data_IF_054302678527
#
_entry.id   IF_054302678527
#
_cell.length_a   1.000
_cell.length_b   1.000
_cell.length_c   1.000
_cell.angle_alpha   90.00
_cell.angle_beta   90.00
_cell.angle_gamma   90.00
#
_symmetry.space_group_name_H-M   'P 1'
#
loop_
_entity.id
_entity.type
_entity.pdbx_description
1 polymer ?
#
# COMPACT_ATOMS: atom_id res chain seq x y z
N UNK A 1 16.75 -0.55 -16.20
CA UNK A 1 16.08 0.28 -15.26
C UNK A 1 15.01 0.27 -15.23
N UNK A 2 14.15 0.14 -16.84
CA UNK A 2 12.74 0.07 -17.31
C UNK A 2 12.25 -1.32 -16.83
N UNK A 3 12.72 -1.90 -16.83
CA UNK A 3 12.80 -3.72 -16.73
C UNK A 3 11.71 -3.52 -15.24
N UNK A 4 12.52 -2.68 -14.20
CA UNK A 4 13.11 -3.29 -13.07
C UNK A 4 11.17 -1.63 -12.71
N UNK A 5 11.00 -0.89 -13.27
CA UNK A 5 9.59 -0.02 -13.44
C UNK A 5 8.39 -0.92 -13.81
N UNK A 6 8.44 -1.76 -15.47
CA UNK A 6 7.58 -2.06 -15.42
C UNK A 6 7.00 -3.46 -14.64
N UNK A 7 8.02 -4.30 -13.94
CA UNK A 7 7.64 -5.09 -12.76
C UNK A 7 6.83 -4.37 -11.65
N UNK A 8 6.60 -3.10 -11.37
CA UNK A 8 5.86 -2.08 -10.30
C UNK A 8 4.73 -2.04 -11.04
N UNK A 9 4.63 -1.53 -12.15
CA UNK A 9 3.13 -1.62 -12.84
C UNK A 9 2.53 -2.83 -13.02
N UNK A 10 3.21 -3.95 -13.35
CA UNK A 10 2.85 -5.52 -13.80
C UNK A 10 2.18 -5.50 -12.10
N UNK A 11 2.95 -5.44 -10.77
CA UNK A 11 2.69 -5.90 -9.37
C UNK A 11 0.93 -4.93 -9.30
N UNK A 12 1.26 -3.72 -9.51
CA UNK A 12 -0.40 -2.86 -9.38
C UNK A 12 -1.36 -3.68 -10.09
N UNK A 13 -1.38 -3.96 -11.07
CA UNK A 13 -1.85 -4.87 -12.35
C UNK A 13 -2.35 -6.40 -11.39
N UNK A 14 -1.49 -7.28 -11.20
CA UNK A 14 -1.33 -8.10 -10.48
C UNK A 14 -2.38 -8.32 -9.03
N UNK A 15 -2.13 -7.41 -8.58
CA UNK A 15 -2.93 -6.88 -7.27
C UNK A 15 -4.66 -6.77 -7.21
N UNK A 16 -4.47 -5.48 -8.09
CA UNK A 16 -5.90 -5.46 -8.74
C UNK A 16 -6.67 -6.03 -9.32
N UNK A 17 -6.22 -7.27 -9.97
CA UNK A 17 -6.94 -8.40 -10.68
C UNK A 17 -7.26 -9.65 -9.77
N UNK A 18 -6.11 -9.69 -8.47
CA UNK A 18 -6.14 -10.87 -7.28
C UNK A 18 -4.85 -12.28 -8.29
N UNK A 19 -4.32 -11.44 -8.80
CA UNK A 19 -3.56 -12.88 -9.85
C UNK A 19 -2.54 -13.50 -8.65
N UNK A 20 -2.29 -12.79 -8.11
CA UNK A 20 -0.91 -13.26 -7.09
C UNK A 20 0.15 -13.87 -7.57
N UNK A 21 0.35 -13.65 -8.66
CA UNK A 21 1.76 -13.94 -9.49
C UNK A 21 2.75 -13.11 -9.14
N UNK A 22 3.01 -11.84 -8.35
CA UNK A 22 4.00 -10.81 -8.16
C UNK A 22 3.69 -11.03 -6.88
N UNK A 23 3.83 -11.49 -5.92
CA UNK A 23 3.76 -11.54 -4.07
C UNK A 23 5.31 -10.61 -4.24
N UNK A 24 5.01 -9.80 -2.78
CA UNK A 24 6.14 -9.07 -2.37
C UNK A 24 7.79 -9.90 -2.57
N UNK A 25 7.69 -11.08 -1.95
CA UNK A 25 8.84 -11.77 -1.82
C UNK A 25 9.23 -12.28 -3.64
N UNK A 26 8.75 -12.35 -3.98
CA UNK A 26 9.00 -12.53 -5.68
C UNK A 26 9.35 -11.25 -7.12
N UNK A 27 8.43 -9.93 -6.14
CA UNK A 27 8.90 -8.71 -7.01
C UNK A 27 10.48 -8.56 -6.08
N UNK A 28 10.45 -9.03 -5.09
CA UNK A 28 11.97 -8.13 -4.08
C UNK A 28 12.88 -9.08 -4.66
N UNK A 29 12.58 -9.82 -5.38
CA UNK A 29 13.67 -11.20 -5.88
C UNK A 29 13.91 -11.25 -6.83
N UNK A 30 13.18 -10.62 -7.90
CA UNK A 30 13.52 -9.72 -9.17
C UNK A 30 14.04 -8.58 -9.47
N UNK A 31 13.70 -8.20 -8.33
CA UNK A 31 14.77 -6.42 -8.40
C UNK A 31 15.85 -6.72 -7.55
N UNK A 32 16.41 -7.87 -6.79
CA UNK A 32 17.73 -7.64 -6.52
C UNK A 32 18.28 -8.53 -7.32
N UNK A 33 17.91 -9.47 -8.28
CA UNK A 33 18.19 -10.46 -9.51
C UNK A 33 18.85 -9.36 -10.81
N UNK A 34 17.91 -7.80 -10.57
CA UNK A 34 18.28 -7.46 -11.47
C UNK A 34 19.23 -6.38 -11.12
N UNK A 35 19.65 -5.90 -10.37
CA UNK A 35 20.25 -4.94 -9.68
C UNK A 35 21.45 -5.89 -9.40
N UNK A 36 21.27 -6.65 -8.70
CA UNK A 36 22.77 -7.47 -9.01
C UNK A 36 23.73 -8.06 -10.54
N UNK A 37 22.32 -8.14 -11.77
CA UNK A 37 22.87 -8.61 -12.88
C UNK A 37 23.72 -7.46 -13.43
N UNK A 38 22.98 -6.35 -12.97
CA UNK A 38 23.27 -4.70 -13.66
C UNK A 38 24.17 -4.32 -13.14
N UNK A 39 24.78 -4.58 -11.65
CA UNK A 39 26.35 -4.62 -11.12
C UNK A 39 27.25 -5.28 -12.06
N UNK A 40 26.95 -7.02 -12.03
CA UNK A 40 27.81 -7.63 -12.68
C UNK A 40 27.94 -6.95 -13.94
N UNK A 41 27.03 -6.66 -14.84
CA UNK A 41 27.23 -6.22 -16.50
C UNK A 41 28.21 -4.84 -16.75
N UNK A 42 27.88 -4.50 -15.13
CA UNK A 42 28.63 -2.90 -14.91
C UNK A 42 30.16 -3.24 -14.69
N UNK A 43 30.30 -4.36 -14.03
CA UNK A 43 31.75 -4.38 -13.80
C UNK A 43 32.36 -5.73 -14.74
N UNK A 44 31.56 -5.68 -15.68
CA UNK A 44 32.14 -6.13 -16.83
C UNK A 44 32.15 -7.85 -17.04
N UNK A 45 31.57 -8.34 -16.03
CA UNK A 45 31.48 -9.87 -15.69
C UNK A 45 30.71 -10.83 -16.77
N UNK A 46 29.61 -10.01 -16.95
CA UNK A 46 28.74 -10.75 -17.71
C UNK A 46 28.86 -9.47 -19.39
N UNK A 47 28.74 -10.00 -20.45
CA UNK A 47 28.55 -9.17 -21.47
C UNK A 47 27.56 -9.77 -22.95
N UNK A 48 27.00 -9.34 -23.52
CA UNK A 48 25.94 -9.77 -24.75
C UNK A 48 26.77 -9.61 -26.03
N UNK A 49 26.28 -10.82 -26.85
CA UNK A 49 26.98 -10.97 -28.32
C UNK A 49 27.27 -9.48 -28.76
N UNK A 50 26.34 -8.47 -28.95
CA UNK A 50 26.42 -7.07 -29.61
C UNK A 50 27.24 -5.74 -28.80
N UNK A 51 27.82 -6.38 -27.53
CA UNK A 51 28.78 -5.14 -26.97
C UNK A 51 30.32 -5.34 -27.79
N UNK A 52 30.77 -4.21 -27.69
CA UNK A 52 32.01 -3.94 -28.30
C UNK A 52 33.51 -4.77 -27.69
N UNK A 53 33.66 -6.27 -28.94
CA UNK A 53 35.24 -6.37 -28.30
C UNK A 53 36.18 -6.28 -27.44
N UNK A 54 36.68 -4.93 -27.70
CA UNK A 54 37.67 -4.34 -27.53
C UNK A 54 37.56 -3.22 -26.49
N UNK A 55 36.09 -3.14 -25.54
CA UNK A 55 36.03 -2.37 -24.38
C UNK A 55 36.13 -3.19 -23.23
N UNK A 56 37.75 -3.52 -22.99
CA UNK A 56 37.96 -4.25 -21.74
C UNK A 56 37.99 -3.60 -20.47
N UNK A 57 37.76 -1.99 -20.79
CA UNK A 57 38.25 -1.42 -19.37
C UNK A 57 36.76 -0.47 -18.64
N UNK A 58 36.24 -1.35 -18.17
CA UNK A 58 35.33 -1.05 -16.78
C UNK A 58 35.88 0.77 -16.58
N UNK A 59 34.47 1.66 -17.35
CA UNK A 59 35.48 3.04 -16.88
C UNK A 59 35.10 3.42 -15.19
N UNK A 60 35.44 4.81 -15.27
CA UNK A 60 35.19 5.08 -13.56
C UNK A 60 33.88 5.25 -13.08
N UNK A 61 33.15 6.13 -14.07
CA UNK A 61 31.80 6.42 -13.69
C UNK A 61 30.98 4.95 -13.82
N UNK A 62 31.16 3.63 -14.46
CA UNK A 62 30.40 2.51 -14.82
C UNK A 62 30.89 1.78 -13.15
N UNK A 63 31.76 1.80 -12.76
CA UNK A 63 32.15 0.82 -11.87
C UNK A 63 31.44 1.79 -10.49
N UNK A 64 31.48 3.03 -10.31
CA UNK A 64 30.69 3.69 -9.04
C UNK A 64 29.49 3.26 -9.33
N UNK A 65 28.79 3.62 -10.48
CA UNK A 65 27.37 2.79 -10.77
C UNK A 65 27.16 1.90 -10.19
N UNK A 66 27.87 0.46 -11.02
CA UNK A 66 27.44 -0.53 -10.64
C UNK A 66 27.80 -0.86 -9.00
N UNK A 67 29.28 -0.41 -8.64
CA UNK A 67 28.48 -0.27 -6.84
C UNK A 67 27.50 0.07 -6.20
N UNK A 68 26.86 1.01 -6.31
CA UNK A 68 25.78 1.97 -5.90
C UNK A 68 24.19 0.71 -6.36
N UNK A 69 24.26 0.31 -7.39
CA UNK A 69 23.46 -1.09 -7.78
C UNK A 69 23.74 -2.05 -7.11
N UNK A 70 25.01 -2.60 -6.85
CA UNK A 70 25.16 -3.65 -5.60
C UNK A 70 24.40 -3.39 -4.55
N UNK A 71 25.27 -2.30 -3.75
CA UNK A 71 24.41 -1.64 -2.32
C UNK A 71 22.87 -1.66 -2.65
N UNK A 72 22.50 -1.53 -3.64
CA UNK A 72 20.92 -1.65 -3.29
C UNK A 72 20.69 -3.19 -3.58
N UNK A 73 20.79 -3.53 -4.36
CA UNK A 73 20.97 -4.93 -4.30
C UNK A 73 20.26 -5.38 -2.83
N UNK A 74 21.33 -5.31 -2.29
CA UNK A 74 22.02 -6.00 -0.87
C UNK A 74 21.47 -5.39 0.13
N UNK A 75 20.98 -3.89 -0.11
CA UNK A 75 19.97 -3.19 1.17
C UNK A 75 18.29 -3.97 0.95
N UNK A 76 18.13 -4.31 -0.18
CA UNK A 76 16.72 -4.90 -0.58
C UNK A 76 16.41 -6.52 0.27
N UNK A 77 17.97 -7.31 0.37
CA UNK A 77 17.75 -8.61 0.52
C UNK A 77 17.11 -8.82 2.28
N UNK A 78 17.39 -8.10 3.25
CA UNK A 78 16.83 -8.34 4.61
C UNK A 78 15.32 -8.28 4.01
N UNK A 79 14.38 -7.71 2.96
CA UNK A 79 12.93 -7.86 2.88
C UNK A 79 12.10 -8.88 2.36
N UNK A 80 13.23 -10.06 2.13
CA UNK A 80 12.48 -11.01 1.68
C UNK A 80 12.52 -11.80 3.12
N UNK A 81 12.84 -11.44 3.96
CA UNK A 81 12.78 -11.69 5.39
C UNK A 81 11.49 -11.14 6.13
N UNK A 82 10.81 -9.96 5.41
CA UNK A 82 9.84 -9.36 6.10
C UNK A 82 10.32 -8.18 7.10
N UNK A 83 11.83 -7.88 6.19
CA UNK A 83 12.45 -5.64 6.53
C UNK A 83 11.19 -5.22 6.07
N UNK A 84 10.86 -4.13 6.69
CA UNK A 84 10.30 -3.10 6.13
C UNK A 84 10.81 -2.73 4.63
N UNK A 85 11.91 -2.59 4.77
CA UNK A 85 13.09 -1.80 3.31
C UNK A 85 12.55 -0.77 2.97
N UNK A 86 11.97 0.74 3.62
CA UNK A 86 11.79 1.58 3.46
C UNK A 86 11.94 2.66 2.25
N UNK A 87 13.31 2.36 1.98
CA UNK A 87 13.69 3.19 0.33
C UNK A 87 12.59 2.58 -0.86
N UNK A 88 11.99 1.21 -0.66
CA UNK A 88 11.48 0.74 -1.88
C UNK A 88 9.92 0.78 -1.08
N UNK A 89 9.78 0.48 -0.21
CA UNK A 89 8.37 0.17 0.25
C UNK A 89 6.84 1.12 -0.41
N UNK A 90 7.29 2.30 -0.85
CA UNK A 90 6.56 2.91 -2.01
C UNK A 90 6.17 2.34 -3.26
N UNK A 91 7.08 1.16 -3.69
CA UNK A 91 6.84 0.66 -4.88
C UNK A 91 6.39 -0.99 -4.83
N UNK A 92 7.02 -1.43 -3.94
CA UNK A 92 6.83 -2.96 -3.17
C UNK A 92 5.75 -3.34 -2.72
N UNK A 93 4.95 -4.62 -3.26
CA UNK A 93 3.40 -5.23 -2.72
C UNK A 93 3.82 -4.79 -1.39
N UNK A 94 2.20 -4.79 -0.60
CA UNK A 94 1.89 -5.03 0.79
C UNK A 94 2.78 -5.85 1.69
N UNK A 95 3.27 -5.73 2.65
CA UNK A 95 2.97 -7.00 3.50
C UNK A 95 2.85 -8.01 4.01
N UNK A 96 1.32 -7.90 4.17
CA UNK A 96 0.42 -8.98 3.76
C UNK A 96 0.45 -10.00 2.42
N UNK A 97 0.82 -9.68 1.24
CA UNK A 97 1.02 -10.49 0.88
C UNK A 97 2.49 -11.37 0.56
N UNK A 98 3.19 -11.60 1.74
CA UNK A 98 4.47 -11.73 2.11
C UNK A 98 4.35 -12.90 2.36
N UNK A 99 4.22 -14.40 2.37
CA UNK A 99 4.33 -15.21 2.68
C UNK A 99 5.37 -15.76 3.71
N UNK A 100 6.30 -15.34 3.77
CA UNK A 100 7.75 -15.54 4.49
C UNK A 100 8.04 -14.48 5.62
N UNK A 101 7.63 -14.48 6.62
CA UNK A 101 8.04 -13.03 7.48
C UNK A 101 8.41 -13.56 8.87
N UNK A 102 9.36 -13.25 8.95
CA UNK A 102 10.22 -13.10 10.71
C UNK A 102 9.26 -12.10 11.73
N UNK A 103 8.33 -11.12 11.69
CA UNK A 103 7.85 -10.42 12.31
C UNK A 103 6.03 -9.94 11.80
N UNK A 104 5.39 -11.17 12.17
CA UNK A 104 4.68 -10.87 11.20
C UNK A 104 3.39 -10.04 12.12
N UNK A 105 3.82 -9.90 13.05
CA UNK A 105 2.73 -8.72 14.00
C UNK A 105 3.05 -7.29 14.13
N UNK A 106 3.96 -6.53 12.84
CA UNK A 106 4.39 -5.52 13.05
C UNK A 106 3.85 -4.82 11.95
N UNK A 107 2.94 -5.77 11.04
CA UNK A 107 2.00 -5.17 10.12
C UNK A 107 0.21 -4.49 10.60
N UNK A 108 0.36 -3.63 10.29
CA UNK A 108 -1.45 -3.15 10.48
C UNK A 108 -2.11 -3.68 9.54
N UNK A 109 -3.23 -4.64 9.31
CA UNK A 109 -3.97 -5.23 8.55
C UNK A 109 -5.10 -5.30 8.76
N UNK A 110 -6.18 -4.50 7.62
CA UNK A 110 -7.34 -4.85 7.68
C UNK A 110 -8.23 -5.69 8.23
N UNK A 111 -9.19 -5.64 8.89
CA UNK A 111 -9.54 -6.44 9.42
C UNK A 111 -10.97 -7.09 8.60
N UNK A 112 -11.23 -5.95 7.59
CA UNK A 112 -12.41 -6.07 6.21
C UNK A 112 -12.14 -5.20 5.68
N UNK A 113 -12.44 -5.54 4.33
CA UNK A 113 -12.37 -5.00 3.22
C UNK A 113 -13.60 -4.60 2.65
N UNK A 114 -14.63 -5.12 2.76
CA UNK A 114 -16.24 -4.55 2.95
C UNK A 114 -16.76 -3.60 3.93
N UNK A 115 -17.14 -2.70 3.44
CA UNK A 115 -17.57 -1.83 4.15
C UNK A 115 -19.30 -2.42 5.30
N UNK A 116 -19.75 -2.83 4.48
CA UNK A 116 -21.05 -3.16 5.17
C UNK A 116 -21.06 -4.31 6.30
N UNK A 117 -19.98 -5.33 5.81
CA UNK A 117 -19.75 -6.44 6.57
C UNK A 117 -18.58 -5.33 7.77
N UNK A 118 -17.36 -4.89 7.75
CA UNK A 118 -17.57 -3.98 8.50
C UNK A 118 -17.79 -3.14 10.05
N UNK A 119 -18.91 -2.29 9.25
CA UNK A 119 -19.67 -1.73 10.08
C UNK A 119 -20.67 -2.38 11.05
N UNK A 120 -21.23 -3.57 10.41
CA UNK A 120 -21.97 -4.49 10.89
C UNK A 120 -21.26 -5.24 12.25
N UNK A 121 -19.67 -6.22 11.75
CA UNK A 121 -18.86 -6.04 13.02
C UNK A 121 -18.64 -4.79 14.01
N UNK A 122 -18.46 -3.86 13.79
CA UNK A 122 -17.56 -3.17 14.70
C UNK A 122 -19.49 -2.93 15.86
N UNK A 123 -20.56 -2.62 15.19
CA UNK A 123 -21.67 -2.28 15.85
C UNK A 123 -21.49 -3.82 16.99
N UNK A 124 -21.26 -4.80 17.11
CA UNK A 124 -21.69 -6.04 18.02
C UNK A 124 -20.50 -6.10 18.35
N UNK A 125 -19.30 -5.64 18.65
CA UNK A 125 -18.02 -5.63 19.38
C UNK A 125 -17.96 -4.05 20.17
N UNK A 126 -18.75 -3.10 19.77
CA UNK A 126 -19.41 -2.03 20.44
C UNK A 126 -18.01 -0.87 20.44
N UNK A 127 -17.46 -0.83 19.04
CA UNK A 127 -16.26 -0.32 18.81
C UNK A 127 -15.94 0.43 17.68
N UNK A 128 -15.00 1.68 17.95
CA UNK A 128 -15.46 2.80 16.23
C UNK A 128 -15.02 2.08 15.20
N UNK A 129 -15.04 2.70 14.23
CA UNK A 129 -14.43 1.73 12.52
C UNK A 129 -13.04 3.32 12.21
N UNK A 130 -11.85 2.91 11.42
CA UNK A 130 -11.60 3.42 11.04
C UNK A 130 -11.64 2.50 9.87
N UNK A 131 -11.89 3.80 9.01
CA UNK A 131 -12.07 3.80 6.87
C UNK A 131 -10.63 3.95 6.72
N UNK A 132 -10.11 3.33 5.74
CA UNK A 132 -9.08 3.63 4.94
C UNK A 132 -9.49 3.77 3.58
N UNK A 133 -9.36 4.55 2.97
CA UNK A 133 -9.48 4.81 0.89
C UNK A 133 -8.06 4.89 0.67
N UNK A 134 -7.86 3.47 -0.09
CA UNK A 134 -6.57 3.04 -0.12
C UNK A 134 -6.61 3.00 -1.85
N UNK A 135 -5.41 2.06 -1.73
CA UNK A 135 -5.35 1.22 -3.45
C UNK A 135 -4.16 0.91 -3.83
N UNK A 136 -3.86 -0.20 -4.35
CA UNK A 136 -2.67 -1.20 -4.62
C UNK A 136 -1.92 -0.38 -5.24
N UNK A 137 -2.08 0.34 -6.07
CA UNK A 137 -1.29 1.60 -6.53
C UNK A 137 -0.96 2.86 -5.71
N UNK A 138 -1.17 3.10 -4.56
CA UNK A 138 -1.12 4.13 -3.74
C UNK A 138 0.02 4.27 -3.57
N UNK A 139 0.76 5.18 -3.90
CA UNK A 139 2.76 5.02 -3.21
C UNK A 139 2.54 5.92 -2.11
N UNK A 140 1.56 6.79 -1.64
CA UNK A 140 1.13 7.41 -0.60
C UNK A 140 0.82 7.02 0.75
N UNK A 141 -0.23 6.31 0.13
CA UNK A 141 -0.91 4.58 0.92
C UNK A 141 0.69 4.35 1.62
N UNK A 142 1.39 3.47 0.85
CA UNK A 142 2.40 2.59 1.45
C UNK A 142 3.68 3.24 2.26
N UNK A 143 3.41 4.65 1.83
CA UNK A 143 4.96 5.32 2.84
C UNK A 143 3.86 5.89 4.06
N UNK A 144 3.01 5.67 3.99
CA UNK A 144 2.05 6.07 5.75
C UNK A 144 2.12 4.98 6.10
N UNK A 145 1.60 4.11 5.93
CA UNK A 145 1.95 2.34 6.45
C UNK A 145 3.37 2.33 6.97
N UNK A 146 4.35 2.92 6.24
CA UNK A 146 5.59 2.34 6.05
C UNK A 146 6.14 3.69 7.53
N UNK A 147 5.68 4.35 7.30
CA UNK A 147 6.12 5.94 8.29
C UNK A 147 5.54 5.72 9.73
N UNK A 148 4.42 6.03 9.89
CA UNK A 148 3.01 5.45 10.60
C UNK A 148 2.90 4.79 11.11
N UNK A 149 2.26 3.97 10.13
CA UNK A 149 1.29 2.62 10.97
C UNK A 149 2.42 1.50 11.77
N UNK A 150 3.61 1.79 11.20
CA UNK A 150 4.69 0.99 11.89
C UNK A 150 5.06 1.58 13.33
N UNK A 151 5.02 2.66 13.93
CA UNK A 151 4.69 3.32 15.10
C UNK A 151 3.98 2.26 16.16
N UNK A 152 4.23 2.20 17.33
CA UNK A 152 4.45 1.17 17.94
C UNK A 152 2.38 1.51 18.94
N UNK A 153 2.80 3.07 19.06
CA UNK A 153 1.48 3.60 19.75
C UNK A 153 0.41 3.42 18.54
N UNK A 154 0.63 4.23 17.31
CA UNK A 154 -0.30 4.03 16.44
C UNK A 154 -1.05 2.88 15.62
N UNK A 155 -0.09 1.93 16.31
CA UNK A 155 -0.52 0.26 15.32
C UNK A 155 -1.27 0.03 16.70
N UNK A 156 -0.88 -0.10 18.06
CA UNK A 156 -1.90 -0.61 19.65
C UNK A 156 -3.19 0.54 19.29
N UNK A 157 -3.36 1.21 18.94
CA UNK A 157 -4.72 1.81 18.52
C UNK A 157 -5.70 1.66 17.82
N UNK A 158 -5.18 1.03 16.56
CA UNK A 158 -5.86 0.83 15.33
C UNK A 158 -6.02 -0.24 15.67
N UNK A 159 -4.95 -1.50 15.82
CA UNK A 159 -5.03 -3.03 16.36
C UNK A 159 -6.28 -3.08 17.62
N UNK A 160 -6.09 -2.31 18.61
CA UNK A 160 -7.34 -2.19 19.74
C UNK A 160 -8.33 -1.70 20.09
N UNK A 161 -7.81 -0.74 19.57
CA UNK A 161 -9.11 0.17 20.21
C UNK A 161 -10.38 0.49 18.80
N UNK A 162 -9.79 0.18 17.29
CA UNK A 162 -10.52 0.53 16.27
C UNK A 162 -11.07 -0.81 15.09
N UNK A 163 -11.95 -0.53 14.85
CA UNK A 163 -11.97 -2.16 13.61
C UNK A 163 -11.89 -1.43 12.55
N UNK A 164 -10.34 -1.61 11.60
CA UNK A 164 -10.02 -0.92 10.48
C UNK A 164 -10.90 -1.87 9.33
N UNK A 165 -11.02 -1.06 8.34
CA UNK A 165 -11.27 -1.38 7.15
C UNK A 165 -10.77 -0.91 5.80
N UNK A 166 -10.11 -1.43 5.15
CA UNK A 166 -9.43 -0.89 4.07
C UNK A 166 -10.23 -0.95 2.73
N UNK A 167 -10.67 0.27 2.09
CA UNK A 167 -11.69 -0.12 1.04
C UNK A 167 -10.45 0.68 -0.68
N UNK A 168 -10.38 -0.45 -0.92
CA UNK A 168 -9.51 -0.53 -2.13
C UNK A 168 -10.17 0.17 -3.61
N UNK A 169 -9.81 1.73 -3.46
CA UNK A 169 -10.39 2.30 -5.15
C UNK A 169 -9.90 2.14 -6.17
N UNK A 170 -9.27 0.97 -6.14
CA UNK A 170 -8.27 0.20 -7.74
C UNK A 170 -8.66 -0.71 -7.65
N UNK A 171 -9.49 -1.51 -6.73
CA UNK A 171 -9.81 -3.18 -7.37
C UNK A 171 -10.71 -3.41 -8.18
N UNK A 172 -10.04 -3.93 -8.96
CA UNK A 172 -10.60 -4.53 -10.47
C UNK A 172 -12.25 -5.74 -10.15
N UNK A 173 -12.04 -5.89 -9.11
CA UNK A 173 -13.29 -7.34 -8.77
C UNK A 173 -14.33 -6.60 -9.83
N UNK A 174 -15.14 -7.71 -10.22
CA UNK A 174 -16.28 -7.40 -10.41
C UNK A 174 -17.66 -7.06 -9.68
N UNK A 175 -18.50 -6.46 -9.36
CA UNK A 175 -19.75 -6.57 -8.72
C UNK A 175 -20.34 -7.25 -9.52
N UNK A 176 -21.14 -8.11 -8.79
CA UNK A 176 -22.37 -8.84 -9.09
C UNK A 176 -23.79 -8.59 -9.70
N UNK A 177 -23.96 -7.04 -9.56
CA UNK A 177 -24.35 -6.32 -10.78
C UNK A 177 -23.62 -5.00 -10.90
N UNK A 178 -23.98 -4.85 -12.09
CA UNK A 178 -23.16 -3.11 -12.28
C UNK A 178 -24.56 -2.22 -11.35
N UNK A 179 -23.91 -1.10 -11.04
CA UNK A 179 -24.92 0.06 -10.59
C UNK A 179 -25.19 1.09 -11.08
N UNK A 180 -26.03 1.39 -11.66
CA UNK A 180 -26.42 2.71 -12.10
C UNK A 180 -26.75 4.23 -11.06
N UNK A 181 -25.53 5.27 -11.69
CA UNK A 181 -25.31 6.20 -10.65
C UNK A 181 -25.65 7.32 -11.18
N UNK A 182 -26.31 9.17 -10.40
CA UNK A 182 -26.57 9.85 -11.13
C UNK A 182 -24.70 10.94 -10.46
N UNK A 183 -23.90 11.33 -11.30
CA UNK A 183 -22.83 11.70 -10.69
C UNK A 183 -22.66 13.07 -11.49
N UNK A 184 -23.12 14.20 -10.93
CA UNK A 184 -22.29 15.96 -11.67
C UNK A 184 -23.72 15.86 -12.79
N UNK A 185 -24.77 15.22 -12.86
CA UNK A 185 -25.73 15.40 -13.72
C UNK A 185 -25.69 14.46 -14.89
N UNK A 186 -24.74 13.32 -14.89
CA UNK A 186 -24.63 12.31 -15.86
C UNK A 186 -24.66 10.89 -15.56
N UNK A 187 -25.17 10.26 -15.65
CA UNK A 187 -25.43 8.61 -15.36
C UNK A 187 -23.88 8.24 -15.53
N UNK A 188 -23.74 7.38 -14.55
CA UNK A 188 -22.24 6.52 -14.26
C UNK A 188 -22.61 5.62 -14.42
N UNK A 189 -21.59 4.03 -14.68
CA UNK A 189 -22.17 2.38 -14.10
C UNK A 189 -20.83 2.12 -13.28
N UNK A 190 -20.69 2.06 -12.05
CA UNK A 190 -20.20 1.30 -11.26
C UNK A 190 -20.06 0.08 -11.70
N UNK A 191 -18.74 -0.90 -11.60
CA UNK A 191 -18.72 -2.02 -12.07
C UNK A 191 -17.90 -2.81 -11.92
N UNK A 192 -17.40 -2.15 -11.38
CA UNK A 192 -16.10 -3.08 -10.08
C UNK A 192 -15.93 -2.46 -8.66
N UNK A 193 -15.78 -3.15 -7.70
CA UNK A 193 -15.45 -2.82 -6.43
C UNK A 193 -14.88 -1.94 -6.34
N UNK A 194 -13.68 -1.25 -6.34
CA UNK A 194 -13.08 -0.22 -6.79
C UNK A 194 -13.94 1.58 -7.27
N UNK A 195 -14.74 1.28 -8.36
CA UNK A 195 -16.01 2.23 -8.78
C UNK A 195 -16.71 2.58 -7.57
N UNK A 196 -17.43 1.12 -6.74
CA UNK A 196 -18.02 1.69 -5.59
C UNK A 196 -17.53 2.50 -4.89
N UNK A 197 -16.30 2.16 -4.54
CA UNK A 197 -15.69 3.17 -3.07
C UNK A 197 -14.85 4.04 -3.62
N UNK A 198 -14.47 4.48 -4.73
CA UNK A 198 -14.09 5.21 -5.55
C UNK A 198 -15.43 6.72 -5.06
N UNK A 199 -16.92 5.84 -5.74
CA UNK A 199 -17.86 6.96 -5.53
C UNK A 199 -18.22 7.08 -4.41
N UNK A 200 -18.82 6.19 -3.78
CA UNK A 200 -18.80 6.55 -1.89
C UNK A 200 -17.75 7.98 -1.86
N UNK A 201 -16.66 7.21 -2.02
CA UNK A 201 -15.60 8.67 -1.24
C UNK A 201 -15.99 9.95 -1.65
N UNK A 202 -16.39 9.87 -3.23
CA UNK A 202 -16.47 10.97 -3.92
C UNK A 202 -17.62 11.60 -3.54
N UNK A 203 -18.78 10.87 -3.29
CA UNK A 203 -20.24 11.70 -3.48
C UNK A 203 -20.85 11.91 -1.33
N UNK A 204 -19.80 11.33 -0.36
CA UNK A 204 -19.79 11.18 0.82
C UNK A 204 -19.04 11.84 1.40
N UNK A 205 -18.26 12.12 1.33
CA UNK A 205 -17.38 12.99 1.76
C UNK A 205 -16.44 13.69 0.77
N UNK A 206 -16.91 14.31 -0.17
CA UNK A 206 -16.31 14.93 -1.17
C UNK A 206 -14.79 15.36 -1.49
N UNK A 207 -14.14 14.02 -1.41
CA UNK A 207 -12.89 13.75 -1.75
C UNK A 207 -12.67 12.40 -2.83
N UNK A 208 -11.16 12.59 -3.37
CA UNK A 208 -10.78 11.72 -4.00
C UNK A 208 -9.27 11.11 -4.26
N UNK A 209 -9.03 11.82 -3.27
CA UNK A 209 -7.47 11.86 -3.04
C UNK A 209 -7.36 10.21 -1.69
N UNK A 210 -6.50 9.55 -2.26
CA UNK A 210 -5.92 8.70 -1.42
C UNK A 210 -4.11 8.72 -1.22
N UNK A 211 -3.51 8.76 0.46
CA UNK A 211 -4.63 8.01 1.45
C UNK A 211 -5.89 8.68 2.17
N UNK A 212 -6.89 8.54 2.68
CA UNK A 212 -7.94 9.19 3.18
C UNK A 212 -8.77 8.54 4.02
N UNK A 213 -8.48 8.79 5.10
CA UNK A 213 -8.96 8.05 6.38
C UNK A 213 -10.04 9.07 7.60
N UNK A 214 -10.95 8.08 7.93
CA UNK A 214 -12.32 8.51 8.21
C UNK A 214 -12.71 7.57 9.34
N UNK A 215 -12.60 8.19 10.94
CA UNK A 215 -13.84 7.83 11.91
C UNK A 215 -14.81 8.01 12.14
N UNK A 216 -15.40 6.49 11.85
CA UNK A 216 -16.58 6.53 11.90
C UNK A 216 -17.83 6.21 13.34
N UNK A 217 -18.37 5.99 14.15
CA UNK A 217 -19.34 5.83 14.76
C UNK A 217 -20.09 4.21 14.25
N UNK A 218 -20.85 3.16 15.25
CA UNK A 218 -21.41 2.46 15.13
C UNK A 218 -23.05 2.65 14.28
N UNK A 219 -22.99 3.83 13.96
CA UNK A 219 -24.37 4.34 13.13
C UNK A 219 -23.30 5.04 11.67
N UNK A 220 -22.27 5.15 11.55
CA UNK A 220 -22.07 5.43 10.28
C UNK A 220 -21.38 7.01 10.46
N UNK A 221 -21.60 8.17 11.76
CA UNK A 221 -21.66 9.36 11.91
C UNK A 221 -20.08 9.68 12.22
N UNK A 222 -19.16 10.76 11.23
CA UNK A 222 -17.99 11.08 11.63
C UNK A 222 -17.68 11.28 13.31
N UNK A 223 -16.84 11.03 13.65
CA UNK A 223 -16.22 10.75 14.78
C UNK A 223 -15.30 12.46 15.54
N UNK A 224 -14.25 12.95 14.19
CA UNK A 224 -13.25 13.77 14.10
C UNK A 224 -13.47 14.23 12.41
N UNK A 225 -13.16 15.63 11.63
CA UNK A 225 -12.71 15.53 10.69
C UNK A 225 -11.36 14.54 10.21
N UNK A 226 -11.72 13.99 8.96
CA UNK A 226 -10.96 13.61 7.90
C UNK A 226 -9.29 14.10 7.86
N UNK A 227 -8.62 12.66 7.47
CA UNK A 227 -7.42 13.09 7.13
C UNK A 227 -6.92 12.53 5.98
N UNK A 228 -5.80 13.14 5.27
CA UNK A 228 -4.81 12.76 4.27
C UNK A 228 -3.36 12.23 4.45
N UNK A 229 -3.15 11.97 3.26
CA UNK A 229 -1.74 12.12 3.87
C UNK A 229 -0.82 13.11 4.38
N UNK A 230 0.00 12.62 5.63
CA UNK A 230 0.80 12.94 6.11
C UNK A 230 1.35 12.34 7.32
N UNK A 231 2.81 12.35 7.23
CA UNK A 231 3.92 11.64 8.12
C UNK A 231 3.90 11.76 9.06
N UNK A 232 3.56 12.46 9.93
CA UNK A 232 3.59 13.31 11.34
C UNK A 232 2.62 12.12 12.21
N UNK A 233 3.30 11.45 12.79
CA UNK A 233 3.09 10.25 13.81
C UNK A 233 2.41 11.08 14.61
N UNK A 234 2.95 12.10 15.53
CA UNK A 234 2.06 12.88 16.97
C UNK A 234 0.57 13.19 16.25
N UNK A 235 0.82 13.94 15.40
CA UNK A 235 -0.76 14.32 14.77
C UNK A 235 -1.29 12.92 14.67
N UNK A 236 -1.14 12.16 13.67
CA UNK A 236 -1.85 10.93 13.32
C UNK A 236 -2.50 10.43 14.85
N UNK A 237 -1.60 9.90 15.94
CA UNK A 237 -2.04 9.44 17.08
C UNK A 237 -2.98 10.27 17.82
N UNK A 238 -3.11 11.71 17.77
CA UNK A 238 -4.16 13.01 18.43
C UNK A 238 -5.08 12.75 17.47
N UNK A 239 -5.51 12.36 16.08
CA UNK A 239 -6.38 12.51 15.22
C UNK A 239 -7.19 10.99 15.65
N UNK A 240 -6.23 9.61 15.68
CA UNK A 240 -7.18 8.98 16.70
C UNK A 240 -7.39 9.00 18.00
N UNK A 241 -6.96 9.48 19.24
CA UNK A 241 -7.25 9.22 20.16
C UNK A 241 -8.63 10.50 20.17
N UNK A 242 -8.37 10.97 19.44
CA UNK A 242 -9.87 12.35 19.67
C UNK A 242 -11.01 11.31 18.94
N UNK A 243 -10.78 10.77 18.01
CA UNK A 243 -11.87 9.88 18.00
C UNK A 243 -12.47 8.94 18.73
N UNK A 244 -11.65 8.57 19.49
CA UNK A 244 -11.59 7.29 20.55
C UNK A 244 -13.10 8.26 21.49
N UNK A 245 -11.93 9.71 22.14
CA UNK A 245 -12.76 10.67 23.22
C UNK A 245 -14.27 10.97 22.63
N UNK A 246 -14.58 10.84 21.30
CA UNK A 246 -15.94 11.56 20.90
C UNK A 246 -16.84 10.77 20.55
N UNK A 247 -16.16 9.08 20.30
CA UNK A 247 -16.97 7.95 20.71
C UNK A 247 -17.34 7.32 22.22
N UNK A 248 -16.52 7.87 22.87
CA UNK A 248 -17.34 7.42 24.12
C UNK A 248 -18.28 8.31 24.47
N UNK A 249 -17.80 9.09 24.22
CA UNK A 249 -19.17 10.62 25.17
C UNK A 249 -20.29 10.47 23.85
N UNK A 250 -20.42 9.36 22.98
CA UNK A 250 -22.02 8.84 22.11
C UNK A 250 -22.14 7.71 22.41
N UNK A 251 -21.35 6.89 23.24
CA UNK A 251 -21.90 6.10 23.85
C UNK A 251 -23.02 5.73 24.75
#
# INVERSE_FOLDING_TARGET
VELAFALKFFSVADLAYGWHLLDREVFLALWIALFALLASYLFGWVKFPHDDADERSTSVPAFFVGIASLAFAIYMVPGLWGAPVKAVSAFAPPMHTQDFNLNPHTAVEPKFKDFEAGMAYARSVGKPVMIDFTGFGCVNCRKMEAAVWTDSKVRSLIDKDYVLISLYVDDKTPLPTPIEVQENGKTTKLRTVGDRWSYLQRTKFGANAQPFYVLLDGKGNPLTASRSYNENVGEYVKFLETGLQTFATRK
#
